data_IF_891014724705
#
_entry.id   IF_891014724705
#
_cell.length_a   1.000
_cell.length_b   1.000
_cell.length_c   1.000
_cell.angle_alpha   90.00
_cell.angle_beta   90.00
_cell.angle_gamma   90.00
#
_symmetry.space_group_name_H-M   'P 1'
#
loop_
_entity.id
_entity.type
_entity.pdbx_description
1 polymer ?
#
# COMPACT_ATOMS: atom_id res chain seq x y z
N UNK A 1 43.37 -29.31 -20.01
CA UNK A 1 42.79 -28.17 -20.68
C UNK A 1 43.30 -26.91 -20.26
N UNK A 2 44.27 -26.14 -21.13
CA UNK A 2 44.45 -24.88 -21.05
C UNK A 2 43.99 -23.51 -20.59
N UNK A 3 44.56 -22.88 -19.88
CA UNK A 3 43.59 -21.73 -19.27
C UNK A 3 42.85 -20.56 -20.14
N UNK A 4 43.42 -20.74 -21.02
CA UNK A 4 43.35 -19.70 -22.70
C UNK A 4 42.49 -20.39 -23.47
N UNK A 5 42.21 -21.98 -23.39
CA UNK A 5 40.71 -22.19 -23.91
C UNK A 5 39.61 -21.54 -23.17
N UNK A 6 39.46 -21.80 -22.03
CA UNK A 6 38.74 -21.55 -20.90
C UNK A 6 38.37 -19.69 -21.29
N UNK A 7 39.32 -19.16 -21.19
CA UNK A 7 39.12 -17.44 -21.38
C UNK A 7 38.25 -17.29 -22.67
N UNK A 8 38.89 -17.67 -23.42
CA UNK A 8 37.93 -17.71 -24.98
C UNK A 8 36.69 -18.40 -25.48
N UNK A 9 36.56 -19.48 -24.54
CA UNK A 9 34.87 -19.81 -24.47
C UNK A 9 34.23 -18.55 -23.73
N UNK A 10 34.58 -18.36 -22.61
CA UNK A 10 34.08 -17.19 -22.11
C UNK A 10 33.42 -16.08 -22.75
N UNK A 11 34.78 -15.30 -23.45
CA UNK A 11 34.58 -14.23 -24.03
C UNK A 11 33.24 -14.07 -25.60
N UNK A 12 33.46 -15.68 -25.90
CA UNK A 12 32.87 -15.95 -27.07
C UNK A 12 31.00 -16.20 -26.69
N UNK A 13 31.03 -16.65 -25.64
CA UNK A 13 29.13 -16.83 -25.08
C UNK A 13 28.78 -15.37 -24.38
N UNK A 14 29.93 -14.41 -23.87
CA UNK A 14 29.77 -13.37 -23.25
C UNK A 14 29.12 -12.06 -24.67
N UNK A 15 29.81 -12.52 -26.06
CA UNK A 15 29.84 -11.42 -27.23
C UNK A 15 28.18 -12.21 -27.53
N UNK A 16 27.75 -13.37 -27.41
CA UNK A 16 26.74 -14.17 -27.80
C UNK A 16 25.42 -13.27 -27.15
N UNK A 17 25.83 -13.36 -25.70
CA UNK A 17 24.84 -12.76 -24.89
C UNK A 17 24.14 -11.49 -25.00
N UNK A 18 25.43 -10.65 -25.51
CA UNK A 18 25.04 -9.29 -25.51
C UNK A 18 24.46 -8.38 -27.05
N UNK A 19 24.11 -9.24 -27.89
CA UNK A 19 23.90 -9.52 -29.27
C UNK A 19 22.10 -9.61 -29.03
N UNK A 20 21.79 -10.68 -28.26
CA UNK A 20 20.74 -11.01 -28.19
C UNK A 20 19.70 -10.21 -27.58
N UNK A 21 20.53 -9.35 -26.59
CA UNK A 21 19.52 -8.51 -25.46
C UNK A 21 18.86 -7.67 -25.72
N UNK A 22 19.94 -6.83 -27.16
CA UNK A 22 19.64 -5.57 -27.74
C UNK A 22 18.54 -5.81 -28.66
N UNK A 23 18.35 -6.63 -29.46
CA UNK A 23 17.31 -6.72 -30.45
C UNK A 23 16.04 -7.53 -29.70
N UNK A 24 16.13 -8.04 -28.70
CA UNK A 24 15.13 -8.00 -27.99
C UNK A 24 14.11 -6.68 -27.06
N UNK A 25 15.34 -5.81 -26.73
CA UNK A 25 14.61 -4.51 -26.21
C UNK A 25 13.98 -3.85 -27.09
N UNK A 26 14.68 -3.41 -28.15
CA UNK A 26 13.69 -2.53 -28.88
C UNK A 26 12.65 -3.10 -30.18
N UNK A 27 12.35 -4.51 -30.22
CA UNK A 27 10.91 -5.09 -30.63
C UNK A 27 9.98 -4.51 -29.47
N UNK A 28 10.36 -4.70 -28.16
CA UNK A 28 9.15 -4.34 -27.26
C UNK A 28 8.89 -3.32 -27.25
N UNK A 29 9.85 -1.58 -26.94
CA UNK A 29 9.29 -0.80 -26.70
C UNK A 29 8.73 -0.10 -28.43
N UNK A 30 9.26 -0.80 -29.49
CA UNK A 30 8.61 -0.13 -30.72
C UNK A 30 7.47 0.10 -31.13
N UNK A 31 6.76 -1.52 -30.35
CA UNK A 31 5.55 -2.10 -30.70
C UNK A 31 4.06 -1.57 -29.40
N UNK A 32 4.81 -0.68 -28.53
CA UNK A 32 4.48 0.01 -27.73
C UNK A 32 3.93 0.98 -28.13
N UNK A 33 5.30 2.17 -28.79
CA UNK A 33 5.52 3.44 -29.13
C UNK A 33 4.19 3.67 -30.35
N UNK A 34 4.23 2.42 -30.91
CA UNK A 34 3.16 2.70 -32.46
C UNK A 34 1.62 2.17 -31.79
N UNK A 35 1.77 1.50 -30.82
CA UNK A 35 0.13 1.26 -30.56
C UNK A 35 -0.18 3.07 -29.68
N UNK A 36 0.92 3.67 -29.30
CA UNK A 36 0.54 4.70 -28.64
C UNK A 36 0.02 5.65 -29.94
N UNK A 37 1.04 5.93 -30.63
CA UNK A 37 0.44 6.97 -32.14
C UNK A 37 -0.68 6.20 -32.57
N UNK A 38 -1.06 5.14 -33.12
CA UNK A 38 -2.36 4.66 -33.47
C UNK A 38 -3.77 4.90 -32.86
N UNK A 39 -3.63 4.92 -30.89
CA UNK A 39 -4.88 5.62 -30.38
C UNK A 39 -4.78 7.20 -30.28
N UNK A 40 -3.73 8.12 -30.22
CA UNK A 40 -3.93 9.09 -30.08
C UNK A 40 -4.46 9.57 -31.64
N UNK A 41 -3.44 8.71 -33.32
CA UNK A 41 -4.66 9.48 -34.56
C UNK A 41 -5.71 8.71 -34.24
N UNK A 42 -6.37 7.59 -33.62
CA UNK A 42 -8.09 7.24 -33.58
C UNK A 42 -8.61 8.40 -32.67
N UNK A 43 -8.42 8.53 -31.69
CA UNK A 43 -9.19 9.50 -30.83
C UNK A 43 -9.38 11.12 -31.42
N UNK A 44 -8.49 11.62 -32.19
CA UNK A 44 -8.44 12.69 -33.09
C UNK A 44 -9.39 12.68 -34.01
N UNK A 45 -9.40 11.33 -34.70
CA UNK A 45 -10.54 11.53 -36.01
C UNK A 45 -11.95 10.82 -35.92
N UNK A 46 -12.36 10.86 -34.41
CA UNK A 46 -13.39 10.66 -34.57
C UNK A 46 -14.73 11.70 -33.23
N UNK A 47 -13.49 12.53 -33.28
CA UNK A 47 -14.37 13.87 -32.41
C UNK A 47 -14.81 15.23 -33.43
N UNK A 48 -15.71 15.49 -34.04
CA UNK A 48 -16.17 16.77 -34.71
C UNK A 48 -15.24 17.80 -33.98
N UNK A 49 -14.97 19.00 -34.10
CA UNK A 49 -14.50 20.18 -33.30
C UNK A 49 -16.23 20.80 -33.08
N UNK A 50 -16.23 20.51 -31.68
CA UNK A 50 -18.03 21.46 -31.45
C UNK A 50 -17.96 22.23 -31.63
N UNK A 51 -18.76 22.93 -32.88
CA UNK A 51 -19.34 24.21 -33.07
C UNK A 51 -19.76 24.30 -31.84
N UNK A 52 -19.23 25.79 -31.07
CA UNK A 52 -20.25 26.31 -30.04
C UNK A 52 -21.51 27.44 -30.81
N UNK A 53 -22.84 27.17 -30.79
CA UNK A 53 -23.54 27.53 -31.00
C UNK A 53 -23.93 28.59 -29.12
N UNK A 54 -24.39 29.81 -29.77
CA UNK A 54 -24.27 30.60 -28.28
C UNK A 54 -25.96 29.83 -28.22
N UNK A 55 -25.65 29.36 -27.06
CA UNK A 55 -26.67 28.57 -26.45
C UNK A 55 -26.25 27.44 -25.86
N UNK A 56 -26.04 27.82 -24.78
CA UNK A 56 -25.64 27.15 -23.76
C UNK A 56 -25.28 25.92 -23.65
N UNK A 57 -24.05 25.44 -23.72
CA UNK A 57 -23.55 24.19 -23.81
C UNK A 57 -23.38 23.81 -22.10
N UNK A 58 -24.15 23.48 -21.61
CA UNK A 58 -24.34 22.56 -20.43
C UNK A 58 -22.43 21.66 -20.21
N UNK A 59 -21.70 22.39 -19.65
CA UNK A 59 -20.93 21.03 -19.45
C UNK A 59 -21.54 20.97 -18.54
N UNK A 60 -20.92 19.31 -18.24
CA UNK A 60 -21.62 18.80 -16.74
C UNK A 60 -20.60 19.24 -15.64
N UNK A 61 -21.43 20.26 -15.42
CA UNK A 61 -20.88 20.85 -13.94
C UNK A 61 -21.05 19.81 -13.02
N UNK A 62 -20.33 18.72 -13.20
CA UNK A 62 -20.22 17.89 -11.69
C UNK A 62 -19.65 19.00 -10.42
N UNK A 63 -20.00 20.10 -10.25
CA UNK A 63 -19.86 20.92 -8.78
C UNK A 63 -21.22 21.19 -8.08
N UNK A 64 -21.73 20.02 -7.52
CA UNK A 64 -22.11 20.59 -6.18
C UNK A 64 -22.24 20.04 -5.40
N UNK A 65 -21.19 20.29 -4.25
CA UNK A 65 -21.24 19.53 -3.19
C UNK A 65 -21.63 18.14 -2.70
N UNK A 66 -20.75 17.57 -2.60
CA UNK A 66 -20.66 16.47 -1.70
C UNK A 66 -21.33 17.13 -0.16
N UNK A 67 -22.50 16.94 0.21
CA UNK A 67 -23.46 17.46 1.49
C UNK A 67 -22.66 16.52 2.30
N UNK A 68 -21.57 16.99 2.75
CA UNK A 68 -20.24 16.73 3.64
C UNK A 68 -20.68 17.78 5.02
N UNK A 69 -21.98 18.38 5.31
CA UNK A 69 -22.12 18.75 6.62
C UNK A 69 -22.44 17.77 7.83
N UNK A 70 -21.57 17.01 8.22
CA UNK A 70 -21.57 16.18 9.11
C UNK A 70 -20.68 15.51 9.17
N UNK A 71 -20.36 14.38 8.14
CA UNK A 71 -19.63 13.13 7.44
C UNK A 71 -18.07 13.64 7.31
N UNK A 72 -17.39 12.58 8.21
CA UNK A 72 -15.78 12.63 7.67
C UNK A 72 -15.46 12.70 6.29
N UNK A 73 -14.21 12.74 6.01
CA UNK A 73 -14.01 12.32 4.15
C UNK A 73 -13.49 10.75 4.21
N UNK A 74 -13.82 10.50 3.52
CA UNK A 74 -13.44 8.84 2.99
C UNK A 74 -12.30 8.68 2.77
N UNK A 75 -11.82 7.96 3.59
CA UNK A 75 -10.14 7.25 3.41
C UNK A 75 -9.64 6.68 2.41
N UNK A 76 -9.73 6.92 0.89
CA UNK A 76 -9.14 6.39 0.12
C UNK A 76 -8.13 5.46 -0.05
N UNK A 77 -7.19 5.50 0.64
CA UNK A 77 -5.80 5.29 0.69
C UNK A 77 -5.09 4.56 1.85
N UNK A 78 -6.22 3.75 2.49
CA UNK A 78 -6.41 3.29 3.39
C UNK A 78 -5.95 1.56 2.99
N UNK A 79 -4.83 1.26 3.34
CA UNK A 79 -4.75 -0.06 3.25
C UNK A 79 -4.61 -1.46 4.39
N UNK A 80 -5.48 -1.47 4.76
CA UNK A 80 -5.84 -2.52 6.04
C UNK A 80 -7.18 -3.07 5.98
N UNK A 81 -7.79 -4.55 6.66
CA UNK A 81 -7.89 -5.23 6.92
C UNK A 81 -9.49 -5.14 7.82
N UNK A 82 -9.19 -3.91 8.71
CA UNK A 82 -10.12 -3.46 9.76
C UNK A 82 -10.11 -2.28 10.28
N UNK A 83 -11.05 -1.29 10.25
CA UNK A 83 -10.53 0.30 11.14
C UNK A 83 -11.58 0.73 11.66
N UNK A 84 -11.11 1.53 13.47
CA UNK A 84 -12.20 2.10 13.52
C UNK A 84 -11.27 3.61 14.55
N UNK A 85 -12.34 5.02 14.13
CA UNK A 85 -12.50 6.23 14.40
C UNK A 85 -13.48 6.45 15.74
N UNK A 86 -12.68 6.66 16.55
CA UNK A 86 -13.57 7.35 17.40
C UNK A 86 -13.55 8.72 18.20
N UNK A 87 -14.56 9.57 18.45
CA UNK A 87 -14.37 10.84 18.99
C UNK A 87 -14.67 10.50 20.77
N UNK A 88 -13.19 10.71 21.40
CA UNK A 88 -13.00 10.33 22.81
C UNK A 88 -14.30 10.82 23.60
N UNK A 89 -15.00 12.28 23.97
CA UNK A 89 -15.79 12.60 24.61
C UNK A 89 -16.94 12.41 24.15
N UNK A 90 -17.40 12.19 22.75
CA UNK A 90 -19.05 11.48 22.24
C UNK A 90 -19.19 10.34 22.33
N UNK A 91 -17.71 9.35 22.60
CA UNK A 91 -18.30 8.14 21.55
C UNK A 91 -18.58 7.86 20.31
N UNK A 92 -18.61 8.81 19.52
CA UNK A 92 -19.11 8.86 17.96
C UNK A 92 -17.78 8.44 17.60
N UNK A 93 -18.53 7.18 16.15
CA UNK A 93 -17.50 6.45 15.63
C UNK A 93 -18.04 8.05 14.56
N UNK A 94 -16.52 7.99 13.89
CA UNK A 94 -16.26 8.91 12.82
C UNK A 94 -16.03 8.56 11.36
N UNK A 95 -14.77 7.25 11.66
CA UNK A 95 -14.78 6.33 10.98
C UNK A 95 -14.52 4.98 10.65
N UNK A 96 -15.06 4.00 10.17
CA UNK A 96 -15.11 2.58 10.10
C UNK A 96 -15.26 1.86 9.29
N UNK A 97 -13.99 0.36 9.19
CA UNK A 97 -14.30 -0.52 8.05
C UNK A 97 -14.21 -1.83 9.22
N UNK A 98 -15.62 -2.81 8.81
CA UNK A 98 -15.04 -4.12 9.64
C UNK A 98 -15.18 -3.88 11.17
N UNK A 99 -15.51 -2.91 12.01
CA UNK A 99 -15.14 -2.78 13.35
C UNK A 99 -15.29 -4.13 14.17
N UNK A 100 -16.42 -4.56 13.73
CA UNK A 100 -16.31 -6.20 14.87
C UNK A 100 -16.10 -7.35 14.19
N UNK A 101 -15.01 -7.22 13.44
CA UNK A 101 -14.45 -8.22 12.56
C UNK A 101 -13.38 -8.89 13.73
N UNK A 102 -13.79 -9.89 14.17
CA UNK A 102 -12.59 -11.04 14.96
C UNK A 102 -11.25 -11.02 13.93
N UNK A 103 -10.28 -10.55 14.94
CA UNK A 103 -8.78 -10.12 14.52
C UNK A 103 -7.89 -10.58 15.41
N UNK A 104 -7.15 -11.43 14.85
CA UNK A 104 -6.25 -11.72 15.70
C UNK A 104 -5.36 -10.25 16.73
N UNK A 105 -5.72 -10.44 18.00
CA UNK A 105 -4.72 -8.77 18.96
C UNK A 105 -3.29 -9.65 18.91
N UNK A 106 -2.22 -9.11 17.78
CA UNK A 106 -1.06 -9.07 18.37
C UNK A 106 -0.47 -8.34 19.81
N UNK A 107 0.07 -6.94 19.57
CA UNK A 107 0.80 -6.65 19.98
C UNK A 107 -0.25 -5.31 21.18
N UNK A 108 -1.51 -5.42 20.34
CA UNK A 108 -2.51 -4.29 20.54
C UNK A 108 -3.30 -5.14 22.16
N UNK A 109 -2.69 -6.55 22.92
CA UNK A 109 -2.96 -7.37 23.78
C UNK A 109 -2.32 -6.44 25.21
N UNK A 110 -0.91 -5.85 24.55
CA UNK A 110 -0.15 -4.82 25.30
C UNK A 110 -1.03 -3.81 26.43
N UNK A 111 -2.08 -3.20 25.64
CA UNK A 111 -3.33 -2.33 25.75
C UNK A 111 -3.85 -2.98 27.40
N UNK A 112 -4.55 -4.42 26.71
CA UNK A 112 -5.09 -4.88 28.30
C UNK A 112 -4.05 -4.95 29.20
N UNK A 113 -3.19 -5.65 28.95
CA UNK A 113 -2.05 -5.99 30.45
C UNK A 113 -1.88 -4.93 31.08
N UNK A 114 -1.69 -3.70 30.27
CA UNK A 114 -1.39 -2.48 31.19
C UNK A 114 -2.44 -2.09 31.75
N UNK A 115 -3.69 -2.15 31.07
CA UNK A 115 -4.95 -1.70 32.01
C UNK A 115 -4.75 -2.47 33.32
N UNK A 116 -4.64 -3.58 33.15
CA UNK A 116 -4.68 -4.91 34.39
C UNK A 116 -3.48 -4.36 35.37
N UNK A 117 -2.35 -4.14 34.85
CA UNK A 117 -1.18 -3.70 35.81
C UNK A 117 -1.67 -2.46 36.34
N UNK A 118 -2.16 -1.66 36.12
CA UNK A 118 -2.68 -0.29 36.39
C UNK A 118 -3.62 -0.39 37.23
N UNK A 119 -4.64 -1.05 37.13
CA UNK A 119 -5.66 -1.37 38.18
C UNK A 119 -5.01 -2.57 39.89
N UNK A 120 -4.31 -3.53 39.12
CA UNK A 120 -4.09 -4.39 40.23
C UNK A 120 -2.22 -3.94 40.60
N UNK A 121 -1.53 -3.50 40.48
CA UNK A 121 -0.42 -3.44 40.72
C UNK A 121 -0.21 -2.37 41.62
N UNK A 122 0.94 -1.66 42.26
CA UNK A 122 1.45 -0.19 42.52
C UNK A 122 2.64 -0.29 41.26
N UNK A 123 2.45 0.89 40.82
CA UNK A 123 3.39 1.39 39.63
C UNK A 123 4.89 1.81 40.22
N UNK A 124 4.61 2.21 41.19
CA UNK A 124 6.16 2.61 41.86
C UNK A 124 6.79 1.31 43.07
N UNK A 125 6.25 0.11 42.71
CA UNK A 125 6.37 -1.13 43.87
C UNK A 125 7.86 -1.41 42.90
N UNK A 126 8.82 -1.78 43.54
CA UNK A 126 9.70 -3.00 42.47
C UNK A 126 9.50 -4.24 42.48
N UNK A 127 9.37 -4.65 41.62
CA UNK A 127 9.23 -6.41 41.11
C UNK A 127 10.64 -6.51 40.71
N UNK A 128 10.81 -8.04 41.38
CA UNK A 128 12.32 -8.48 40.76
C UNK A 128 11.69 -9.70 39.64
N UNK A 129 12.23 -9.30 38.42
CA UNK A 129 12.25 -9.89 37.84
C UNK A 129 12.66 -11.66 37.20
N UNK A 130 11.57 -12.50 37.20
CA UNK A 130 11.90 -14.32 37.50
C UNK A 130 12.93 -14.21 35.59
N UNK A 131 14.02 -15.33 36.31
CA UNK A 131 14.65 -15.82 35.30
C UNK A 131 14.04 -16.23 33.91
N UNK A 132 12.90 -16.46 33.89
CA UNK A 132 11.77 -17.22 32.69
C UNK A 132 11.82 -16.09 31.71
N UNK A 133 11.37 -14.75 32.54
CA UNK A 133 10.64 -13.94 31.88
C UNK A 133 12.18 -13.23 31.11
N UNK A 134 13.14 -13.90 31.62
CA UNK A 134 14.51 -13.03 31.03
C UNK A 134 15.15 -14.44 29.80
N UNK A 135 14.35 -15.96 30.09
CA UNK A 135 14.91 -16.54 29.01
C UNK A 135 13.90 -16.58 27.79
N UNK A 136 13.48 -15.35 27.48
CA UNK A 136 12.58 -14.95 26.45
C UNK A 136 13.48 -15.11 25.16
N UNK A 137 13.24 -15.39 23.86
CA UNK A 137 14.10 -14.99 22.67
C UNK A 137 13.42 -13.85 22.41
N UNK A 138 14.57 -13.16 22.32
CA UNK A 138 14.38 -11.78 21.17
C UNK A 138 12.89 -11.98 19.90
N UNK A 139 12.17 -10.89 20.42
CA UNK A 139 10.36 -11.25 20.02
C UNK A 139 9.19 -11.88 19.77
N UNK A 140 9.74 -12.41 21.55
CA UNK A 140 8.57 -12.79 21.98
C UNK A 140 7.33 -11.77 23.35
N UNK A 141 6.60 -12.37 22.94
CA UNK A 141 5.56 -11.25 23.50
C UNK A 141 4.85 -12.27 24.64
N UNK A 142 4.91 -12.97 25.70
CA UNK A 142 4.61 -13.47 26.84
C UNK A 142 4.16 -12.63 28.45
N UNK A 143 2.81 -13.13 28.04
CA UNK A 143 2.93 -12.47 29.71
C UNK A 143 2.29 -13.04 30.65
N UNK A 144 2.94 -13.76 31.79
CA UNK A 144 2.05 -14.53 32.88
C UNK A 144 3.04 -15.79 32.75
N UNK A 145 3.06 -16.66 33.93
CA UNK A 145 3.63 -18.28 34.20
C UNK A 145 3.50 -18.99 33.55
#
# INVERSE_FOLDING_TARGET
>A
MTEKEQTRSVAKEVYRQRKTATVWAYSKLSRRLLMFALVFAFTFFLAPPVIIQAGTIAWPTTASAANNSGRWPELTEITCGSYIVIERASGKVLLAKEPDKQLFPASTTKILTALLALENLNPDKLLTVSEQAVKLTAGSSKVGY
#
